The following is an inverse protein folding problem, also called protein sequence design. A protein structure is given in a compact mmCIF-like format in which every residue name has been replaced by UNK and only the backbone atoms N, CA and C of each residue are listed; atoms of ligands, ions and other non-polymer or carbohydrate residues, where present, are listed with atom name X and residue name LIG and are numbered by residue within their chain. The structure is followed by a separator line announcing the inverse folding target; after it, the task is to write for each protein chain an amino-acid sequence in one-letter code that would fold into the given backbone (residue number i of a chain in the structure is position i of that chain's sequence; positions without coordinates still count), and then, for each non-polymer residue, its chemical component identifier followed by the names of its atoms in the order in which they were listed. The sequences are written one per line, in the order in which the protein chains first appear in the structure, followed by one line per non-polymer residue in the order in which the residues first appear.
data_IF_233838465645
#
_entry.id   IF_233838465645
#
_cell.length_a   1.000
_cell.length_b   1.000
_cell.length_c   1.000
_cell.angle_alpha   90.00
_cell.angle_beta   90.00
_cell.angle_gamma   90.00
#
_symmetry.space_group_name_H-M   'P 1'
#
loop_
_entity.id
_entity.type
_entity.pdbx_description
1 polymer ?
#
# COMPACT_ATOMS: atom_id res chain seq x y z
N UNK A 1 4.54 3.18 33.30
CA UNK A 1 3.62 4.29 33.87
C UNK A 1 2.92 4.57 32.70
N UNK A 2 1.40 3.84 32.25
CA UNK A 2 0.78 4.20 31.51
C UNK A 2 0.25 5.61 32.11
N UNK A 3 0.35 6.37 30.44
CA UNK A 3 -0.21 7.94 30.80
C UNK A 3 -1.89 8.22 30.78
N UNK A 4 -1.82 8.77 31.71
CA UNK A 4 -3.38 8.97 32.54
C UNK A 4 -4.01 9.52 31.18
N UNK A 5 -3.92 9.50 30.14
CA UNK A 5 -3.92 10.15 28.70
C UNK A 5 -5.17 10.21 27.98
N UNK A 6 -6.89 10.98 27.66
CA UNK A 6 -7.51 9.79 26.86
C UNK A 6 -7.71 10.40 25.75
N UNK A 7 -5.93 10.67 25.15
CA UNK A 7 -5.49 11.05 23.67
C UNK A 7 -5.65 10.12 22.40
N UNK A 8 -5.10 9.47 23.34
CA UNK A 8 -5.88 7.69 22.44
C UNK A 8 -7.36 7.64 22.07
N UNK A 9 -7.96 7.91 22.59
CA UNK A 9 -9.88 8.00 22.57
C UNK A 9 -10.41 9.19 21.63
N UNK A 10 -9.24 10.10 21.86
CA UNK A 10 -9.31 11.84 21.45
C UNK A 10 -9.68 11.47 19.65
N UNK A 11 -8.14 10.83 19.87
CA UNK A 11 -7.32 10.56 18.04
C UNK A 11 -8.47 9.55 17.28
N UNK A 12 -9.27 8.99 17.97
CA UNK A 12 -9.87 7.97 17.18
C UNK A 12 -10.60 8.43 16.78
N UNK A 13 -11.51 9.26 16.59
CA UNK A 13 -12.91 10.47 15.61
C UNK A 13 -11.85 10.49 14.23
N UNK A 14 -10.47 10.72 14.47
CA UNK A 14 -10.10 11.08 12.90
C UNK A 14 -8.94 10.10 12.90
N UNK A 15 -9.32 9.29 13.45
CA UNK A 15 -7.73 8.52 13.11
C UNK A 15 -8.31 7.17 11.73
N UNK A 16 -7.10 6.93 10.63
CA UNK A 16 -7.56 6.27 9.34
C UNK A 16 -8.03 4.89 10.18
N UNK A 17 -9.29 4.51 9.28
CA UNK A 17 -10.27 3.01 9.93
C UNK A 17 -10.02 2.00 9.03
N UNK A 18 -9.37 2.27 7.94
CA UNK A 18 -9.03 1.70 6.69
C UNK A 18 -10.47 1.19 6.22
N UNK A 19 -11.30 1.92 6.23
CA UNK A 19 -12.49 1.49 5.44
C UNK A 19 -12.72 2.83 4.59
N UNK A 20 -11.68 2.12 3.05
CA UNK A 20 -12.14 2.64 2.14
C UNK A 20 -13.44 2.23 1.34
N UNK A 21 -13.67 3.09 0.51
CA UNK A 21 -14.70 3.70 -0.26
C UNK A 21 -14.38 3.61 -1.86
N UNK A 22 -13.44 3.82 -2.41
CA UNK A 22 -13.15 3.48 -3.75
C UNK A 22 -11.50 3.11 -3.64
N UNK A 23 -11.61 2.50 -5.31
CA UNK A 23 -10.28 2.01 -5.49
C UNK A 23 -9.04 2.51 -5.31
N UNK A 24 -8.03 2.32 -4.33
CA UNK A 24 -7.10 2.36 -3.49
C UNK A 24 -5.23 1.89 -4.25
N UNK A 25 -4.33 2.27 -4.87
CA UNK A 25 -2.99 1.76 -4.60
C UNK A 25 -2.15 3.04 -3.80
N UNK A 26 -1.57 1.85 -2.67
CA UNK A 26 -0.32 2.88 -2.14
C UNK A 26 0.91 2.18 -3.02
N UNK A 27 1.89 3.08 -3.13
CA UNK A 27 3.23 2.93 -3.56
C UNK A 27 3.90 3.45 -2.54
N UNK A 28 4.63 2.53 -2.01
CA UNK A 28 5.50 2.61 -0.54
C UNK A 28 7.12 1.85 -0.95
N UNK A 29 8.07 3.13 -0.97
CA UNK A 29 9.19 2.76 -0.21
C UNK A 29 10.15 2.06 0.66
N UNK A 30 10.71 1.02 0.15
CA UNK A 30 11.31 -0.05 1.13
C UNK A 30 12.01 0.36 2.23
N UNK A 31 13.18 1.32 1.78
CA UNK A 31 14.01 2.05 2.32
C UNK A 31 13.62 3.92 2.50
N UNK A 32 12.48 4.20 2.64
CA UNK A 32 11.76 5.33 2.73
C UNK A 32 12.27 5.61 4.49
N UNK A 33 13.14 7.09 4.22
CA UNK A 33 13.73 7.47 5.34
C UNK A 33 13.40 8.51 6.45
N UNK A 34 11.69 8.59 5.92
CA UNK A 34 10.32 9.84 6.51
C UNK A 34 9.17 8.79 7.34
N UNK A 35 9.01 7.77 6.47
CA UNK A 35 7.93 7.14 6.64
C UNK A 35 8.13 5.52 6.71
N UNK A 36 9.39 4.82 7.31
CA UNK A 36 9.37 3.56 7.49
C UNK A 36 8.32 2.75 7.41
N UNK A 37 8.21 1.79 6.38
CA UNK A 37 7.32 1.01 5.68
C UNK A 37 6.29 0.14 6.50
N UNK A 38 7.06 -0.37 7.33
CA UNK A 38 6.00 -0.93 8.55
C UNK A 38 5.09 -0.53 9.22
N UNK A 39 5.38 1.08 9.63
CA UNK A 39 5.04 1.56 10.49
C UNK A 39 3.76 2.31 10.08
N UNK A 40 3.86 3.05 8.73
CA UNK A 40 3.26 2.92 7.62
C UNK A 40 2.56 2.47 6.55
N UNK A 41 2.59 2.38 5.49
CA UNK A 41 1.89 1.29 4.19
C UNK A 41 1.58 0.15 4.52
N UNK A 42 2.75 -0.46 5.25
CA UNK A 42 1.94 -1.43 5.95
C UNK A 42 1.20 -2.05 7.01
N UNK A 43 1.25 -0.72 7.83
CA UNK A 43 0.43 -0.49 8.90
C UNK A 43 -1.26 -0.43 8.29
N UNK A 44 -1.45 0.66 7.14
CA UNK A 44 -2.56 0.66 6.58
C UNK A 44 -3.05 -0.22 5.85
N UNK A 45 -2.25 -1.21 4.88
CA UNK A 45 -2.77 -2.03 4.63
C UNK A 45 -3.36 -3.37 5.49
N UNK A 46 -2.78 -3.44 6.43
CA UNK A 46 -3.43 -4.20 7.71
C UNK A 46 -4.89 -3.77 8.29
N UNK A 47 -4.71 -2.48 8.11
CA UNK A 47 -6.11 -1.33 8.87
C UNK A 47 -7.05 -1.98 7.88
N UNK A 48 -6.91 -1.94 6.54
CA UNK A 48 -7.61 -2.16 5.36
C UNK A 48 -8.27 -3.61 5.42
N UNK A 49 -7.19 -4.24 5.42
CA UNK A 49 -7.43 -5.75 5.50
C UNK A 49 -8.76 -6.32 6.64
N UNK A 50 -8.31 -5.86 7.72
CA UNK A 50 -9.19 -5.84 8.82
C UNK A 50 -10.52 -4.96 8.85
N UNK A 51 -10.69 -4.40 8.28
CA UNK A 51 -11.86 -3.78 8.27
C UNK A 51 -12.58 -4.17 6.88
N UNK A 52 -11.92 -4.51 5.67
CA UNK A 52 -12.59 -5.69 4.74
C UNK A 52 -13.21 -7.01 5.77
N UNK A 53 -12.46 -7.56 6.69
CA UNK A 53 -12.98 -8.90 7.48
C UNK A 53 -13.77 -8.61 8.28
N UNK A 54 -14.17 -7.22 8.52
CA UNK A 54 -15.73 -7.34 9.36
C UNK A 54 -16.79 -6.65 8.84
N UNK A 55 -16.61 -6.57 7.63
CA UNK A 55 -17.83 -6.76 6.84
C UNK A 55 -18.71 -8.33 6.33
N UNK A 56 -17.70 -9.30 6.42
CA UNK A 56 -18.44 -10.88 6.63
C UNK A 56 -18.90 -10.88 7.42
N UNK A 57 -18.78 -9.96 8.89
CA UNK A 57 -19.80 -10.89 9.94
C UNK A 57 -21.11 -10.77 10.00
N UNK A 58 -21.17 -9.31 9.57
CA UNK A 58 -22.50 -8.54 9.65
C UNK A 58 -23.66 -8.13 8.70
N UNK A 59 -23.62 -8.54 7.50
CA UNK A 59 -24.04 -9.49 6.59
C UNK A 59 -24.11 -10.70 5.86
N UNK A 60 -25.67 -11.06 6.01
CA UNK A 60 -25.91 -11.91 5.11
C UNK A 60 -25.97 -12.36 4.17
N UNK A 61 -25.18 -13.23 3.25
CA UNK A 61 -24.31 -13.78 2.18
C UNK A 61 -25.60 -13.87 1.19
N UNK A 62 -25.64 -12.69 0.44
CA UNK A 62 -26.62 -12.42 -0.71
C UNK A 62 -25.99 -12.20 -1.57
N UNK A 63 -25.42 -13.48 -2.55
CA UNK A 63 -24.65 -13.65 -3.66
C UNK A 63 -24.02 -12.58 -4.40
N UNK A 64 -24.08 -11.42 -3.85
CA UNK A 64 -23.46 -9.93 -4.71
C UNK A 64 -21.71 -9.86 -4.57
N UNK A 65 -21.43 -10.34 -5.75
CA UNK A 65 -19.70 -10.47 -5.79
C UNK A 65 -19.32 -9.62 -5.53
N UNK A 66 -18.52 -9.06 -4.52
CA UNK A 66 -17.25 -8.37 -4.21
C UNK A 66 -17.39 -6.87 -4.35
N UNK A 67 -18.41 -6.40 -3.96
CA UNK A 67 -19.03 -4.47 -4.19
C UNK A 67 -17.46 -3.82 -2.99
N UNK A 68 -16.36 -4.99 -2.39
CA UNK A 68 -15.20 -4.51 -2.05
C UNK A 68 -14.17 -3.44 -2.90
N UNK A 69 -14.14 -2.44 -2.71
CA UNK A 69 -13.09 -1.30 -3.39
C UNK A 69 -11.56 -1.87 -3.33
N UNK A 70 -11.44 -1.89 -4.16
CA UNK A 70 -9.70 -2.92 -4.98
C UNK A 70 -8.73 -2.05 -4.12
N UNK A 71 -7.94 -2.55 -3.27
CA UNK A 71 -7.24 -2.40 -2.21
C UNK A 71 -5.52 -3.00 -2.91
N UNK A 72 -4.60 -2.36 -3.30
CA UNK A 72 -3.24 -2.96 -3.51
C UNK A 72 -2.03 -1.84 -2.84
N UNK A 73 -1.16 -2.69 -2.36
CA UNK A 73 0.31 -2.14 -1.75
C UNK A 73 1.20 -2.75 -2.67
N UNK A 74 1.81 -2.18 -3.74
CA UNK A 74 3.05 -1.82 -4.08
C UNK A 74 4.59 -1.36 -3.69
N UNK A 75 5.57 -2.67 -3.01
CA UNK A 75 6.00 -2.16 -2.33
C UNK A 75 7.28 -1.62 -3.00
N UNK A 76 8.06 -0.43 -3.40
CA UNK A 76 9.51 -0.31 -4.43
C UNK A 76 10.50 -0.69 -3.86
N UNK A 77 11.20 -2.04 -3.87
CA UNK A 77 12.71 -2.05 -3.14
C UNK A 77 13.71 -1.28 -3.45
N UNK A 78 14.23 -0.97 -2.03
CA UNK A 78 15.13 0.28 -2.55
C UNK A 78 14.28 1.84 -2.45
N UNK A 79 13.21 1.97 -2.73
CA UNK A 79 12.45 2.83 -2.99
C UNK A 79 12.41 4.01 -1.73
N UNK A 80 12.53 5.17 -2.14
CA UNK A 80 13.03 6.53 -1.10
C UNK A 80 11.66 7.90 -1.14
N UNK A 81 11.37 8.09 -0.05
CA UNK A 81 10.76 8.95 -0.19
C UNK A 81 11.24 10.63 -0.50
N UNK A 82 12.64 10.73 -0.58
CA UNK A 82 13.53 11.68 -1.08
C UNK A 82 14.14 11.56 -2.50
N UNK A 83 13.29 11.56 -3.64
CA UNK A 83 14.64 11.48 -4.71
C UNK A 83 15.32 11.52 -4.74
N UNK A 84 15.72 12.96 -4.09
CA UNK A 84 17.26 13.65 -4.32
C UNK A 84 18.29 12.69 -3.68
N UNK A 85 18.03 11.93 -2.88
CA UNK A 85 18.77 11.15 -2.22
C UNK A 85 19.74 10.09 -3.34
N UNK A 86 18.77 9.74 -4.21
CA UNK A 86 19.77 8.62 -5.23
C UNK A 86 21.25 9.63 -5.50
N UNK A 87 21.50 10.76 -5.48
CA UNK A 87 22.33 11.03 -5.96
C UNK A 87 24.17 11.01 -5.31
N UNK A 88 23.29 10.61 -4.23
CA UNK A 88 24.51 10.55 -2.69
C UNK A 88 24.03 8.88 -2.58
N UNK A 89 23.33 7.90 -3.04
CA UNK A 89 23.41 6.79 -2.49
C UNK A 89 22.44 5.89 -3.57
N UNK A 90 23.33 5.57 -4.97
CA UNK A 90 22.34 5.04 -5.94
C UNK A 90 22.16 3.68 -6.31
N UNK A 91 22.73 3.38 -4.85
CA UNK A 91 21.26 2.33 -4.34
C UNK A 91 19.94 2.27 -4.33
N UNK A 92 19.60 3.93 -3.97
CA UNK A 92 18.22 3.98 -4.05
C UNK A 92 17.21 3.72 -5.46
N UNK A 93 15.59 3.37 -5.07
CA UNK A 93 14.64 3.20 -6.31
C UNK A 93 14.42 4.82 -6.24
N UNK A 94 14.22 5.41 -7.68
CA UNK A 94 13.45 6.47 -7.57
C UNK A 94 11.56 5.85 -7.63
N UNK A 95 10.98 6.27 -6.79
CA UNK A 95 9.47 6.26 -6.80
C UNK A 95 8.68 6.35 -7.05
N UNK A 96 9.25 8.02 -7.90
CA UNK A 96 7.86 8.59 -9.18
C UNK A 96 7.54 7.61 -10.62
N UNK A 97 8.38 6.77 -11.18
CA UNK A 97 7.84 6.03 -12.27
C UNK A 97 6.93 5.02 -11.81
N UNK A 98 7.28 4.70 -10.42
CA UNK A 98 6.66 3.87 -10.35
C UNK A 98 4.81 4.22 -9.69
N UNK A 99 5.25 5.64 -9.15
CA UNK A 99 3.62 6.47 -8.85
C UNK A 99 3.36 6.72 -10.11
N UNK A 100 3.71 6.82 -11.45
CA UNK A 100 2.92 7.18 -12.36
C UNK A 100 2.48 6.14 -13.48
N UNK A 101 3.35 5.11 -12.93
CA UNK A 101 2.89 3.30 -13.49
C UNK A 101 1.57 3.08 -12.60
N UNK A 102 1.55 3.09 -11.00
CA UNK A 102 0.81 3.10 -10.68
C UNK A 102 -1.02 3.82 -10.66
N UNK A 103 -0.43 5.27 -11.46
CA UNK A 103 -1.70 6.09 -11.71
C UNK A 103 -2.54 5.70 -13.29
N UNK A 104 -2.03 4.67 -13.70
CA UNK A 104 -2.26 4.32 -15.11
C UNK A 104 -3.11 3.06 -15.00
N UNK A 105 -2.40 2.27 -13.78
CA UNK A 105 -3.12 1.06 -13.53
C UNK A 105 -4.40 1.78 -12.74
N UNK A 106 -4.77 2.14 -12.04
CA UNK A 106 -5.78 2.97 -11.20
C UNK A 106 -7.04 3.39 -12.00
N UNK A 107 -6.39 4.36 -13.22
CA UNK A 107 -6.98 4.52 -14.31
C UNK A 107 -8.00 3.56 -14.94
N UNK A 108 -7.17 3.13 -15.83
CA UNK A 108 -7.41 2.13 -16.25
C UNK A 108 -8.40 1.26 -15.64
N UNK A 109 -8.52 0.86 -14.22
CA UNK A 109 -9.40 0.29 -13.29
C UNK A 109 -10.45 1.09 -13.26
N UNK A 110 -10.34 2.26 -12.95
CA UNK A 110 -11.82 2.51 -12.89
C UNK A 110 -12.57 3.20 -13.98
N UNK A 111 -11.96 3.39 -15.08
CA UNK A 111 -12.09 3.88 -16.48
C UNK A 111 -13.01 2.34 -17.25
N UNK A 112 -12.01 1.27 -16.99
CA UNK A 112 -11.79 -0.41 -18.63
C UNK A 112 -12.29 -1.49 -17.47
N UNK A 113 -12.34 -1.12 -16.22
CA UNK A 113 -12.84 -2.20 -15.26
C UNK A 113 -11.67 -2.99 -15.12
N UNK A 114 -10.34 -2.84 -15.61
CA UNK A 114 -9.38 -3.65 -15.68
C UNK A 114 -8.91 -4.01 -14.50
N UNK A 115 -8.66 -5.25 -14.40
CA UNK A 115 -8.22 -5.90 -12.72
C UNK A 115 -6.81 -5.39 -12.35
N UNK A 116 -6.42 -4.67 -11.30
CA UNK A 116 -5.08 -3.97 -10.56
C UNK A 116 -4.17 -5.48 -10.46
N UNK A 117 -3.01 -5.74 -10.89
CA UNK A 117 -2.32 -6.46 -10.36
C UNK A 117 -1.83 -6.87 -8.81
N UNK A 118 -2.09 -8.30 -8.66
CA UNK A 118 -1.97 -8.51 -7.29
C UNK A 118 -1.00 -7.58 -6.35
N UNK A 119 -0.87 -7.62 -5.15
CA UNK A 119 -0.06 -6.84 -3.99
C UNK A 119 1.51 -7.33 -4.24
N UNK A 120 2.81 -6.75 -4.38
CA UNK A 120 3.82 -7.30 -4.91
C UNK A 120 5.26 -6.24 -4.44
N UNK A 121 6.22 -6.89 -4.38
CA UNK A 121 7.12 -6.25 -4.25
C UNK A 121 7.92 -6.49 -5.74
N UNK A 122 8.02 -4.84 -5.68
CA UNK A 122 8.73 -4.97 -7.41
C UNK A 122 10.02 -4.28 -6.67
N UNK A 123 10.90 -5.43 -7.60
CA UNK A 123 12.41 -5.37 -8.15
C UNK A 123 13.00 -4.23 -7.70
N UNK A 124 14.14 -3.82 -7.27
CA UNK A 124 14.90 -2.69 -7.99
C UNK A 124 15.03 -2.34 -9.28
N UNK A 125 14.65 -1.38 -10.32
CA UNK A 125 14.67 -1.28 -11.65
C UNK A 125 13.92 -2.06 -12.28
N UNK A 126 12.43 -2.84 -11.41
CA UNK A 126 11.75 -3.40 -12.34
C UNK A 126 10.36 -2.76 -12.10
N UNK A 127 9.28 -3.46 -12.49
CA UNK A 127 8.06 -2.80 -12.45
C UNK A 127 6.87 -3.57 -12.18
N UNK A 128 5.99 -2.74 -11.59
CA UNK A 128 4.78 -3.35 -11.07
C UNK A 128 4.18 -4.46 -12.89
N UNK A 129 4.18 -5.44 -12.22
CA UNK A 129 3.54 -6.79 -13.12
C UNK A 129 2.61 -7.66 -12.94
N UNK A 130 2.01 -8.56 -13.73
CA UNK A 130 1.03 -9.55 -13.67
C UNK A 130 1.57 -10.67 -14.76
N UNK A 131 1.59 -11.70 -13.79
CA UNK A 131 2.04 -11.95 -12.86
C UNK A 131 3.47 -11.56 -12.06
N UNK A 132 3.16 -11.26 -10.33
CA UNK A 132 4.51 -10.19 -10.03
C UNK A 132 5.62 -11.36 -10.16
N UNK A 133 6.65 -10.84 -9.61
CA UNK A 133 7.83 -11.36 -9.38
C UNK A 133 8.04 -11.98 -7.76
N UNK A 134 7.36 -11.27 -7.29
CA UNK A 134 7.30 -11.17 -5.88
C UNK A 134 5.88 -11.09 -5.17
N UNK A 135 4.88 -11.78 -4.56
CA UNK A 135 3.83 -11.52 -4.48
C UNK A 135 4.34 -11.27 -2.90
N UNK A 136 3.23 -9.88 -2.53
CA UNK A 136 2.79 -9.51 -1.12
C UNK A 136 3.93 -8.37 -0.75
N UNK A 137 4.50 -8.25 0.54
CA UNK A 137 5.66 -7.81 0.59
C UNK A 137 6.88 -8.00 0.34
N UNK A 138 7.98 -6.83 0.43
CA UNK A 138 9.35 -7.32 -0.11
C UNK A 138 9.94 -8.40 1.29
N UNK A 139 10.83 -9.11 0.64
CA UNK A 139 11.24 -10.62 1.65
C UNK A 139 12.38 -9.75 2.24
N UNK A 140 13.20 -8.63 1.27
CA UNK A 140 14.38 -8.00 1.56
C UNK A 140 14.02 -6.69 1.20
N UNK A 141 13.89 -5.88 2.28
CA UNK A 141 14.03 -4.05 2.32
C UNK A 141 15.31 -3.76 1.34
N UNK A 142 16.08 -3.91 1.34
CA UNK A 142 17.48 -2.91 0.95
C UNK A 142 18.16 -4.45 0.16
N UNK A 143 18.74 -4.02 -1.10
CA UNK A 143 19.26 -5.10 -1.99
C UNK A 143 21.12 -4.27 -2.79
N UNK A 144 21.90 -4.90 -2.47
CA UNK A 144 23.20 -3.67 -2.86
C UNK A 144 23.05 -3.73 -4.36
#
# INVERSE_FOLDING_TARGET
RLSFSDVGAQFAAFATTGKIQRPLITVAGTMDALLPIDHHARAYARKVAAASNHKRDDERDDGRRDDRPAYRLYEIQNGNHIETYQDFFPQLELIEPHAQRAFDLLVNHVERDVPLPPDQCVARGGSISEPPAQAGHCASLFVP
#
